data_IF_451793212466
#
_entry.id   IF_451793212466
#
_cell.length_a   1.000
_cell.length_b   1.000
_cell.length_c   1.000
_cell.angle_alpha   90.00
_cell.angle_beta   90.00
_cell.angle_gamma   90.00
#
_symmetry.space_group_name_H-M   'P 1'
#
loop_
_entity.id
_entity.type
_entity.pdbx_description
1 polymer ?
#
# COMPACT_ATOMS: atom_id res chain seq x y z
N UNK A 1 0.93 17.86 -11.69
CA UNK A 1 0.03 17.88 -10.23
C UNK A 1 1.15 18.77 -9.78
N UNK A 2 1.13 20.21 -9.38
CA UNK A 2 2.08 21.30 -8.48
C UNK A 2 1.15 21.60 -7.31
N UNK A 3 1.78 21.85 -6.41
CA UNK A 3 1.34 22.33 -4.69
C UNK A 3 0.40 23.66 -5.14
N UNK A 4 0.56 24.39 -6.20
CA UNK A 4 -0.50 25.86 -6.58
C UNK A 4 -1.84 24.87 -6.86
N UNK A 5 -1.60 23.92 -7.72
CA UNK A 5 -3.12 22.55 -8.47
C UNK A 5 -3.68 22.28 -7.44
N UNK A 6 -2.80 21.43 -6.80
CA UNK A 6 -3.23 21.10 -4.88
C UNK A 6 -4.12 21.70 -3.90
N UNK A 7 -4.12 23.45 -4.18
CA UNK A 7 -4.73 24.27 -3.68
C UNK A 7 -5.77 24.43 -3.87
N UNK A 8 -5.96 24.39 -5.06
CA UNK A 8 -7.12 24.31 -5.83
C UNK A 8 -8.17 23.29 -5.26
N UNK A 9 -8.08 21.90 -5.02
CA UNK A 9 -8.85 20.88 -4.64
C UNK A 9 -8.51 20.35 -2.97
N UNK A 10 -7.59 21.48 -2.20
CA UNK A 10 -7.71 20.81 -1.38
C UNK A 10 -8.68 20.41 -0.01
N UNK A 11 -10.12 21.01 -0.69
CA UNK A 11 -11.08 20.50 -0.04
C UNK A 11 -11.00 19.18 0.07
N UNK A 12 -10.95 18.94 -1.25
CA UNK A 12 -11.26 17.62 -1.11
C UNK A 12 -10.38 16.16 -0.29
N UNK A 13 -9.38 16.60 -0.32
CA UNK A 13 -8.55 16.02 0.52
C UNK A 13 -9.06 16.24 1.96
N UNK A 14 -9.71 17.27 2.20
CA UNK A 14 -9.81 17.58 3.97
C UNK A 14 -11.32 17.04 4.22
N UNK A 15 -12.09 16.61 2.88
CA UNK A 15 -13.55 16.09 3.05
C UNK A 15 -13.45 14.41 3.25
N UNK A 16 -11.95 13.93 2.52
CA UNK A 16 -11.74 12.46 2.67
C UNK A 16 -11.34 11.91 3.72
N UNK A 17 -12.10 10.43 3.31
CA UNK A 17 -11.15 9.49 4.88
C UNK A 17 -10.16 8.76 4.64
N UNK A 18 -9.67 8.99 3.60
CA UNK A 18 -8.21 8.62 3.31
C UNK A 18 -7.91 9.03 2.04
N UNK A 19 -6.56 9.58 1.94
CA UNK A 19 -5.71 10.05 0.97
C UNK A 19 -4.53 9.19 0.62
N UNK A 20 -4.89 8.22 -0.43
CA UNK A 20 -4.08 7.02 -1.39
C UNK A 20 -3.03 7.89 -2.37
N UNK A 21 -1.53 7.95 -2.32
CA UNK A 21 -1.03 8.29 -2.87
C UNK A 21 0.58 7.53 -3.25
N UNK A 22 1.19 7.38 -4.57
CA UNK A 22 2.37 7.02 -4.95
C UNK A 22 3.57 8.60 -5.22
N UNK A 23 4.38 8.06 -5.72
CA UNK A 23 5.81 9.03 -5.98
C UNK A 23 5.73 8.94 -7.42
N UNK A 24 5.03 8.78 -8.31
CA UNK A 24 4.82 9.72 -9.70
C UNK A 24 4.48 10.99 -9.74
N UNK A 25 4.22 11.74 -8.54
CA UNK A 25 3.59 13.18 -8.50
C UNK A 25 5.06 13.34 -7.83
N UNK A 26 4.85 15.05 -8.38
CA UNK A 26 6.29 16.01 -7.80
C UNK A 26 6.41 15.46 -6.13
N UNK A 27 7.71 15.30 -5.71
CA UNK A 27 7.48 14.96 -4.06
C UNK A 27 7.09 16.40 -3.31
N UNK A 28 7.45 18.02 -3.73
CA UNK A 28 6.76 18.92 -3.08
C UNK A 28 5.10 19.14 -3.19
N UNK A 29 4.77 18.07 -3.97
CA UNK A 29 3.34 17.90 -3.99
C UNK A 29 2.92 16.48 -3.12
N UNK A 30 3.40 16.14 -3.01
CA UNK A 30 3.49 14.61 -2.21
C UNK A 30 3.41 15.07 -0.32
N UNK A 31 4.24 15.64 -0.28
CA UNK A 31 4.41 16.20 1.49
C UNK A 31 3.73 17.06 1.29
N UNK A 32 2.84 18.11 0.62
CA UNK A 32 1.87 18.95 0.68
C UNK A 32 0.61 18.62 0.88
N UNK A 33 0.37 17.69 0.34
CA UNK A 33 -0.87 16.91 0.53
C UNK A 33 -1.05 16.14 1.78
N UNK A 34 0.17 15.22 2.45
CA UNK A 34 0.37 14.67 3.28
C UNK A 34 0.02 15.14 4.12
N UNK A 35 0.57 16.69 4.55
CA UNK A 35 0.36 17.95 5.04
C UNK A 35 -1.01 18.56 5.70
N UNK A 36 -1.72 18.38 4.69
CA UNK A 36 -2.67 19.32 4.43
C UNK A 36 -4.21 17.63 5.23
N UNK A 37 -3.47 16.50 4.71
CA UNK A 37 -4.45 15.64 5.40
C UNK A 37 -4.11 15.34 6.62
N UNK A 38 -3.36 15.39 7.12
CA UNK A 38 -2.99 15.21 8.69
C UNK A 38 -3.67 16.42 9.48
N UNK A 39 -3.38 17.53 9.08
CA UNK A 39 -4.35 18.55 9.80
C UNK A 39 -5.49 18.43 9.82
N UNK A 40 -6.09 17.88 9.44
CA UNK A 40 -7.62 17.20 8.72
C UNK A 40 -8.06 16.04 9.08
N UNK A 41 -7.28 15.40 9.76
CA UNK A 41 -7.43 13.72 10.04
C UNK A 41 -8.06 13.43 9.10
N UNK A 42 -7.79 13.31 8.39
CA UNK A 42 -7.44 12.44 6.77
C UNK A 42 -6.34 11.45 6.91
N UNK A 43 -6.82 10.16 6.78
CA UNK A 43 -5.83 9.22 6.78
C UNK A 43 -4.41 8.98 5.68
N UNK A 44 -3.69 9.09 5.70
CA UNK A 44 -2.53 8.90 4.65
C UNK A 44 -2.11 7.70 4.48
N UNK A 45 -2.24 7.36 3.30
CA UNK A 45 -1.60 5.90 2.88
C UNK A 45 -0.67 5.97 1.53
N UNK A 46 0.47 5.76 1.53
CA UNK A 46 1.36 5.76 0.33
C UNK A 46 1.79 5.09 -0.07
N UNK A 47 2.04 4.70 -1.30
CA UNK A 47 2.33 3.81 -2.07
C UNK A 47 4.15 3.86 -2.28
N UNK A 48 5.02 3.38 -1.95
CA UNK A 48 6.23 4.24 -2.30
C UNK A 48 7.04 3.83 -3.56
N UNK A 49 6.10 4.01 -4.75
CA UNK A 49 6.66 3.62 -6.19
C UNK A 49 6.94 4.68 -6.76
N UNK A 50 7.63 5.28 -8.05
CA UNK A 50 8.73 4.59 -8.02
C UNK A 50 9.61 4.53 -6.71
N UNK A 51 10.51 3.52 -6.52
CA UNK A 51 11.54 3.22 -5.05
C UNK A 51 12.70 4.59 -5.35
N UNK A 52 12.20 5.54 -4.56
CA UNK A 52 13.21 6.89 -3.87
C UNK A 52 13.68 6.67 -2.47
N UNK A 53 14.62 7.50 -1.82
CA UNK A 53 14.28 8.26 -0.90
C UNK A 53 13.08 9.04 -0.31
N UNK A 54 13.12 9.06 0.71
CA UNK A 54 11.83 9.81 1.17
C UNK A 54 12.50 10.70 2.47
N UNK A 55 12.40 12.11 2.55
CA UNK A 55 12.24 13.10 3.22
C UNK A 55 11.69 12.44 5.27
N UNK A 56 12.09 12.32 6.05
CA UNK A 56 11.15 11.94 7.28
C UNK A 56 10.08 12.67 7.64
N UNK A 57 10.22 14.41 7.39
CA UNK A 57 8.98 15.14 6.94
C UNK A 57 7.85 14.32 6.13
N UNK A 58 8.08 13.91 5.24
CA UNK A 58 6.87 13.23 4.70
C UNK A 58 6.28 11.81 5.35
N UNK A 59 7.37 10.50 6.11
CA UNK A 59 7.01 9.70 6.24
C UNK A 59 6.46 9.60 7.75
N UNK A 60 7.20 10.89 8.69
CA UNK A 60 6.04 11.02 9.76
C UNK A 60 4.57 11.58 9.52
N UNK A 61 4.14 11.96 8.25
CA UNK A 61 3.36 12.10 8.12
C UNK A 61 2.08 11.03 7.41
N UNK A 62 2.77 9.62 7.50
CA UNK A 62 2.66 8.88 6.91
C UNK A 62 1.39 7.91 7.42
N UNK A 63 0.39 7.32 7.84
CA UNK A 63 -0.07 6.50 8.79
C UNK A 63 -0.03 4.50 8.00
N UNK A 64 -0.42 4.86 6.80
CA UNK A 64 -0.03 3.26 6.49
C UNK A 64 0.72 3.71 4.96
N UNK A 65 1.96 2.74 5.02
CA UNK A 65 2.94 2.37 3.77
C UNK A 65 2.65 1.07 3.41
N UNK A 66 2.95 0.96 1.77
CA UNK A 66 2.72 -0.25 1.18
C UNK A 66 4.03 -0.56 0.07
N UNK A 67 5.20 -1.01 0.46
CA UNK A 67 6.52 -0.77 -0.11
C UNK A 67 6.42 -2.85 -0.29
N UNK A 68 7.16 -2.94 -1.71
CA UNK A 68 7.37 -3.93 -2.10
C UNK A 68 8.96 -3.99 -1.90
N UNK A 69 9.99 -5.42 -1.80
CA UNK A 69 10.88 -5.69 -1.16
C UNK A 69 12.03 -4.66 -1.35
N UNK A 70 11.66 -3.91 -2.59
CA UNK A 70 13.02 -3.52 -3.49
C UNK A 70 12.44 -1.60 -2.60
N UNK A 71 11.21 -1.59 -2.66
CA UNK A 71 11.19 -0.17 -2.05
C UNK A 71 11.27 -0.36 -0.67
N UNK A 72 11.13 -1.01 -0.47
CA UNK A 72 11.72 -1.47 1.76
C UNK A 72 13.14 -1.18 2.20
N UNK A 73 14.08 -1.94 0.68
CA UNK A 73 15.47 -1.63 1.02
C UNK A 73 15.67 -0.30 0.63
N UNK A 74 15.07 0.07 -0.27
CA UNK A 74 15.62 1.56 -0.48
C UNK A 74 15.06 2.59 0.89
N UNK A 75 14.07 2.17 1.11
CA UNK A 75 14.00 3.28 2.44
C UNK A 75 14.61 3.34 3.65
N UNK A 76 15.10 1.66 3.76
CA UNK A 76 15.66 1.25 5.25
C UNK A 76 17.05 0.50 5.18
N UNK A 77 17.88 0.83 3.73
CA UNK A 77 18.92 0.11 3.24
C UNK A 77 18.82 -1.27 4.00
N UNK A 78 17.70 -2.04 4.44
CA UNK A 78 17.55 -3.26 4.60
C UNK A 78 17.88 -4.01 3.58
N UNK A 79 18.18 -5.51 3.07
CA UNK A 79 17.48 -6.69 2.00
C UNK A 79 16.56 -7.17 2.30
N UNK A 80 15.35 -7.57 1.72
CA UNK A 80 14.15 -8.28 2.55
C UNK A 80 14.05 -9.35 1.29
N UNK A 81 14.84 -10.28 2.10
CA UNK A 81 15.04 -11.75 1.39
C UNK A 81 13.80 -12.47 2.12
N UNK A 82 13.62 -12.56 3.53
CA UNK A 82 13.33 -13.14 4.46
C UNK A 82 12.23 -12.71 5.17
N UNK A 83 11.42 -13.43 5.69
CA UNK A 83 10.66 -12.40 7.10
C UNK A 83 10.80 -11.75 8.18
N UNK A 84 12.20 -11.98 8.35
CA UNK A 84 13.21 -11.43 9.89
C UNK A 84 13.43 -10.34 8.88
N UNK A 85 14.25 -10.17 7.85
CA UNK A 85 14.29 -9.07 7.43
C UNK A 85 13.12 -8.00 7.03
N UNK A 86 11.88 -8.64 6.25
CA UNK A 86 10.62 -7.73 6.31
C UNK A 86 10.46 -7.22 7.75
N UNK A 87 10.62 -8.04 8.80
CA UNK A 87 10.14 -7.57 10.27
C UNK A 87 11.34 -6.40 10.60
N UNK A 88 12.89 -6.22 9.99
CA UNK A 88 13.72 -5.24 10.77
C UNK A 88 13.29 -4.11 9.29
N UNK A 89 12.92 -4.28 8.39
CA UNK A 89 12.25 -3.13 7.45
C UNK A 89 11.54 -2.65 8.31
N UNK A 90 10.19 -3.09 8.56
CA UNK A 90 9.11 -2.95 9.29
C UNK A 90 9.21 -1.55 10.29
N UNK A 91 10.45 -2.16 11.67
CA UNK A 91 10.84 -1.74 12.44
C UNK A 91 11.20 -0.42 12.55
N UNK A 92 12.25 -0.22 11.08
CA UNK A 92 13.24 0.52 10.67
C UNK A 92 11.60 2.07 10.35
N UNK A 93 10.85 1.46 9.33
CA UNK A 93 9.60 2.52 9.28
C UNK A 93 8.95 2.96 9.90
N UNK A 94 8.49 2.06 11.33
CA UNK A 94 8.01 2.84 12.09
C UNK A 94 8.73 3.54 13.54
N UNK A 95 10.20 3.19 13.47
CA UNK A 95 10.67 4.04 14.13
C UNK A 95 10.57 5.64 13.36
N UNK A 96 10.72 6.16 12.07
CA UNK A 96 10.07 6.89 11.50
C UNK A 96 8.41 7.44 11.56
N UNK A 97 8.17 7.32 12.52
CA UNK A 97 6.72 7.39 12.80
C UNK A 97 5.69 6.90 12.11
N UNK A 98 5.99 5.37 11.21
CA UNK A 98 4.85 5.29 10.45
C UNK A 98 3.96 4.03 11.23
N UNK A 99 2.58 4.08 11.39
CA UNK A 99 2.17 3.19 12.63
C UNK A 99 1.71 1.99 11.84
N UNK A 100 1.58 2.03 10.40
CA UNK A 100 0.91 0.84 9.94
C UNK A 100 1.82 0.47 8.80
N UNK A 101 3.21 -0.94 8.51
CA UNK A 101 3.83 -1.32 7.48
C UNK A 101 3.34 -2.29 6.70
N UNK A 102 2.83 -2.41 5.39
CA UNK A 102 2.59 -3.49 4.81
C UNK A 102 3.60 -3.46 3.66
N UNK A 103 4.74 -4.45 3.99
CA UNK A 103 5.59 -5.24 3.23
C UNK A 103 4.67 -6.34 2.26
N UNK A 104 4.86 -5.87 0.68
CA UNK A 104 4.13 -7.02 -0.26
C UNK A 104 5.59 -7.70 -0.84
N UNK A 105 5.38 -8.87 -0.61
CA UNK A 105 6.56 -10.19 -1.38
C UNK A 105 6.04 -11.21 -2.24
N UNK A 106 5.32 -10.16 -3.15
CA UNK A 106 4.96 -11.56 -4.38
C UNK A 106 4.07 -12.28 -3.92
N UNK A 107 4.15 -13.63 -4.40
CA UNK A 107 3.70 -14.79 -4.64
C UNK A 107 4.06 -15.21 -3.15
N UNK A 108 4.51 -14.61 -2.31
CA UNK A 108 4.61 -15.12 -0.75
C UNK A 108 3.76 -14.44 0.45
N UNK A 109 3.26 -13.53 -0.04
CA UNK A 109 2.18 -12.75 0.53
C UNK A 109 2.47 -11.17 0.91
N UNK A 110 2.36 -10.98 2.42
CA UNK A 110 2.47 -9.55 2.76
C UNK A 110 2.76 -10.15 4.39
N UNK A 111 4.18 -8.93 4.32
CA UNK A 111 4.57 -9.08 5.93
C UNK A 111 3.20 -7.62 6.54
N UNK A 112 2.89 -7.58 7.32
CA UNK A 112 2.02 -6.85 8.22
C UNK A 112 2.58 -6.22 9.05
N UNK A 113 2.88 -5.34 9.70
CA UNK A 113 3.18 -4.53 10.60
C UNK A 113 2.93 -3.39 11.45
N UNK A 114 2.21 -3.60 12.67
CA UNK A 114 1.49 -3.05 13.07
C UNK A 114 1.30 -2.75 14.82
N UNK A 115 1.24 -1.94 15.80
CA UNK A 115 1.28 -2.06 17.26
C UNK A 115 2.31 -2.75 17.96
N UNK A 116 3.37 -2.88 17.14
CA UNK A 116 4.56 -3.47 17.71
C UNK A 116 4.59 -5.41 17.02
N UNK A 117 3.84 -5.81 16.19
CA UNK A 117 3.30 -7.15 16.61
C UNK A 117 3.60 -6.81 14.55
N UNK A 118 4.12 -7.74 13.90
CA UNK A 118 4.22 -8.45 12.57
C UNK A 118 4.17 -9.77 12.23
N UNK A 119 3.62 -10.15 11.22
CA UNK A 119 2.98 -11.39 10.72
C UNK A 119 2.96 -11.56 9.39
N UNK A 120 3.43 -12.59 8.66
CA UNK A 120 3.10 -13.05 6.89
C UNK A 120 1.72 -13.33 6.75
N UNK A 121 0.84 -12.62 6.06
CA UNK A 121 -0.14 -12.91 5.60
C UNK A 121 0.06 -13.67 4.44
N UNK A 122 -0.26 -14.57 4.54
CA UNK A 122 -0.06 -15.55 3.25
C UNK A 122 -0.87 -15.39 1.91
N UNK A 123 0.14 -15.66 0.50
CA UNK A 123 0.17 -15.09 -0.27
C UNK A 123 -1.68 -16.70 -1.11
N UNK A 124 -1.70 -16.12 -2.36
CA UNK A 124 -2.37 -16.84 -3.03
C UNK A 124 -1.20 -17.75 -4.40
N UNK A 125 -0.98 -18.88 -4.48
CA UNK A 125 -0.48 -19.52 -5.45
C UNK A 125 -1.69 -19.12 -6.89
N UNK A 126 -0.84 -18.74 -7.94
CA UNK A 126 -1.26 -18.06 -8.85
C UNK A 126 -0.64 -18.31 -10.18
N UNK A 127 -0.87 -18.41 -11.62
CA UNK A 127 0.40 -17.98 -12.46
C UNK A 127 0.21 -16.91 -13.47
N UNK A 128 1.09 -16.35 -13.08
CA UNK A 128 1.36 -15.18 -13.36
C UNK A 128 1.45 -14.92 -14.73
N UNK A 129 0.86 -13.89 -15.27
CA UNK A 129 0.91 -13.75 -16.74
C UNK A 129 1.36 -12.26 -16.96
N UNK A 130 1.10 -11.48 -16.34
CA UNK A 130 1.92 -10.03 -16.05
C UNK A 130 1.60 -9.29 -15.09
N UNK A 131 2.72 -8.64 -14.46
CA UNK A 131 2.65 -8.08 -13.16
C UNK A 131 2.18 -6.64 -12.88
N UNK A 132 2.28 -6.07 -14.09
CA UNK A 132 2.03 -4.44 -14.48
C UNK A 132 0.76 -4.50 -13.56
N UNK A 133 0.73 -3.39 -12.83
CA UNK A 133 -0.15 -2.88 -12.07
C UNK A 133 -1.13 -3.34 -10.70
N UNK A 134 -0.46 -4.42 -10.41
CA UNK A 134 -0.19 -5.31 -9.50
C UNK A 134 -0.21 -4.59 -7.95
N UNK A 135 0.51 -3.44 -7.72
CA UNK A 135 1.03 -2.81 -6.81
C UNK A 135 -0.19 -1.86 -6.41
N UNK A 136 -0.73 -1.40 -7.59
CA UNK A 136 -1.93 -0.32 -7.88
C UNK A 136 -3.33 -1.05 -7.76
N UNK A 137 -3.34 -2.30 -8.10
CA UNK A 137 -4.62 -3.23 -8.32
C UNK A 137 -4.72 -3.46 -6.29
N UNK A 138 -3.01 -3.72 -5.57
CA UNK A 138 -3.05 -4.15 -4.55
C UNK A 138 -3.63 -2.69 -3.54
N UNK A 139 -3.03 -1.96 -3.82
CA UNK A 139 -3.75 -0.65 -3.05
C UNK A 139 -4.60 0.38 -2.86
N UNK A 140 -5.31 -0.27 -4.54
CA UNK A 140 -6.76 0.24 -4.45
C UNK A 140 -7.66 -0.72 -3.31
N UNK A 141 -7.59 -1.84 -3.85
CA UNK A 141 -8.27 -2.53 -2.94
C UNK A 141 -8.13 -2.27 -1.58
N UNK A 142 -6.61 -2.03 -1.03
CA UNK A 142 -7.01 -1.78 0.41
C UNK A 142 -7.83 -1.00 0.83
N UNK A 143 -7.49 -0.09 0.28
CA UNK A 143 -8.26 1.12 0.56
C UNK A 143 -9.78 1.01 0.56
N UNK A 144 -10.04 0.64 -0.48
CA UNK A 144 -11.69 0.03 -0.72
C UNK A 144 -12.20 -0.57 0.82
N UNK A 145 -11.53 -1.62 0.81
CA UNK A 145 -11.61 -2.74 2.03
C UNK A 145 -11.93 -1.88 3.49
N UNK A 146 -10.53 -1.16 3.74
CA UNK A 146 -10.54 -0.42 5.02
C UNK A 146 -11.69 0.71 4.73
N UNK A 147 -11.89 1.20 3.95
CA UNK A 147 -12.93 2.20 4.06
C UNK A 147 -14.41 1.03 4.27
N UNK A 148 -14.71 0.48 3.75
CA UNK A 148 -15.97 -1.10 4.07
C UNK A 148 -15.65 -1.16 5.30
N UNK A 149 -14.86 -1.14 6.31
CA UNK A 149 -14.71 -1.34 7.58
C UNK A 149 -14.06 -2.38 8.05
N UNK A 150 -13.43 -3.34 7.03
CA UNK A 150 -12.82 -4.20 7.44
C UNK A 150 -11.39 -4.22 8.42
N UNK A 151 -11.38 -5.26 9.02
CA UNK A 151 -10.21 -5.11 10.16
C UNK A 151 -8.98 -5.30 9.13
N UNK A 152 -8.17 -4.91 9.60
CA UNK A 152 -6.75 -4.78 8.47
C UNK A 152 -6.14 -5.81 7.91
N UNK A 153 -5.89 -7.11 8.69
CA UNK A 153 -5.93 -8.70 8.27
C UNK A 153 -6.61 -8.81 6.82
N UNK A 154 -8.23 -9.12 7.33
CA UNK A 154 -8.95 -9.00 6.11
C UNK A 154 -8.83 -8.22 5.40
N UNK A 155 -8.44 -7.16 5.29
CA UNK A 155 -8.47 -5.75 3.84
C UNK A 155 -6.89 -6.05 3.45
N UNK A 156 -5.88 -6.55 4.13
CA UNK A 156 -4.69 -7.08 3.35
C UNK A 156 -5.05 -8.83 2.60
N UNK A 157 -5.93 -9.19 3.49
CA UNK A 157 -5.82 -10.30 2.22
C UNK A 157 -6.98 -10.14 1.46
N UNK A 158 -7.47 -9.25 1.14
CA UNK A 158 -8.86 -9.20 0.31
C UNK A 158 -7.73 -8.49 -0.97
N UNK A 159 -6.83 -7.10 -0.49
CA UNK A 159 -5.90 -6.53 -1.73
C UNK A 159 -5.07 -7.49 -2.05
N UNK A 160 -4.56 -8.45 -1.22
CA UNK A 160 -3.73 -9.62 -1.64
C UNK A 160 -5.02 -10.35 -2.93
N UNK A 161 -5.62 -10.77 -3.33
CA UNK A 161 -6.23 -11.48 -3.92
C UNK A 161 -6.81 -11.04 -4.66
N UNK A 162 -6.98 -9.33 -5.13
CA UNK A 162 -7.48 -8.38 -6.30
C UNK A 162 -5.81 -8.64 -7.10
N UNK A 163 -4.58 -8.45 -6.20
CA UNK A 163 -3.41 -8.48 -6.96
C UNK A 163 -3.44 -9.69 -7.38
N UNK A 164 -3.67 -11.00 -6.90
CA UNK A 164 -3.24 -12.30 -7.51
C UNK A 164 -4.23 -12.82 -8.84
N UNK A 165 -5.56 -11.85 -9.12
CA UNK A 165 -6.46 -12.21 -10.22
C UNK A 165 -5.64 -11.29 -10.69
N UNK A 166 -5.27 -9.99 -10.63
CA UNK A 166 -4.87 -8.87 -11.27
C UNK A 166 -3.28 -9.52 -12.32
N UNK A 167 -2.60 -10.10 -11.50
CA UNK A 167 -1.26 -10.96 -12.46
C UNK A 167 -1.53 -12.20 -13.50
N UNK A 168 -2.80 -12.73 -13.24
CA UNK A 168 -3.16 -13.94 -14.09
C UNK A 168 -4.15 -12.88 -15.80
N UNK A 169 -4.07 -11.95 -15.65
CA UNK A 169 -4.16 -10.91 -16.78
C UNK A 169 -3.16 -9.71 -17.55
N UNK A 170 -3.41 -9.83 -18.83
CA UNK A 170 -2.44 -8.83 -19.28
C UNK A 170 -3.24 -7.57 -19.47
N UNK A 171 -1.88 -6.54 -19.35
CA UNK A 171 -1.92 -5.56 -19.25
C UNK A 171 -2.57 -4.70 -17.74
N UNK A 172 -2.57 -3.13 -17.63
CA UNK A 172 -2.70 -2.40 -16.50
C UNK A 172 -4.07 -2.32 -15.81
N UNK A 173 -4.93 -1.33 -16.55
CA UNK A 173 -6.61 -1.19 -16.09
C UNK A 173 -7.29 -2.52 -16.47
N UNK A 174 -7.37 -2.98 -17.87
CA UNK A 174 -7.64 -4.24 -17.65
C UNK A 174 -7.76 -5.24 -17.16
N UNK A 175 -6.33 -5.61 -16.40
CA UNK A 175 -6.04 -6.67 -15.53
C UNK A 175 -7.04 -6.60 -13.93
N UNK A 176 -7.74 -5.31 -13.87
CA UNK A 176 -8.06 -5.12 -12.26
C UNK A 176 -9.85 -5.70 -12.56
N UNK A 177 -9.47 -6.81 -11.23
CA UNK A 177 -10.54 -7.49 -11.17
C UNK A 177 -12.25 -7.05 -10.69
N UNK A 178 -13.63 -7.16 -10.86
CA UNK A 178 -14.13 -6.50 -10.54
C UNK A 178 -14.38 -7.22 -8.81
N UNK A 179 -15.39 -6.22 -8.13
CA UNK A 179 -15.39 -6.38 -6.94
C UNK A 179 -15.83 -8.10 -6.87
N UNK A 180 -16.64 -8.66 -7.40
CA UNK A 180 -17.50 -9.77 -7.32
C UNK A 180 -16.24 -11.61 -7.56
N UNK A 181 -15.18 -10.89 -8.51
CA UNK A 181 -14.54 -11.75 -8.59
C UNK A 181 -13.53 -11.69 -7.51
N UNK A 182 -12.98 -11.32 -7.25
CA UNK A 182 -12.12 -10.69 -5.73
C UNK A 182 -13.04 -11.70 -4.61
N UNK A 183 -14.22 -11.61 -4.35
CA UNK A 183 -15.22 -12.32 -3.27
C UNK A 183 -15.42 -13.71 -3.54
N UNK A 184 -15.42 -14.16 -4.89
CA UNK A 184 -15.73 -15.62 -5.31
C UNK A 184 -14.32 -16.39 -5.09
N UNK A 185 -12.96 -15.57 -5.35
CA UNK A 185 -12.02 -15.94 -5.43
C UNK A 185 -11.47 -16.64 -3.96
N UNK A 186 -11.68 -15.70 -2.92
CA UNK A 186 -11.74 -15.42 -1.45
C UNK A 186 -12.03 -16.74 -1.03
N UNK A 187 -13.83 -17.17 -1.52
CA UNK A 187 -14.85 -18.29 -1.16
C UNK A 187 -14.04 -19.09 -1.42
N UNK A 188 -13.43 -19.43 -2.67
CA UNK A 188 -12.91 -20.88 -2.99
C UNK A 188 -11.66 -21.17 -2.63
N UNK A 189 -11.27 -20.03 -2.05
CA UNK A 189 -9.77 -20.64 -1.23
C UNK A 189 -9.85 -21.09 0.17
N UNK A 190 -11.19 -20.56 0.68
CA UNK A 190 -11.78 -21.16 2.01
C UNK A 190 -12.08 -22.32 2.26
N UNK A 191 -12.88 -23.15 0.71
CA UNK A 191 -13.68 -24.16 1.01
C UNK A 191 -12.42 -25.68 0.63
#
# INVERSE_FOLDING_TARGET
VTPEYLERYKQQVIEASALLMQLESPLDTVIAAAKIAKEHDTQVILNPAPACELPDELLSRVDIITPNETEAEKLTGINVDNNEDAARAAKALHDKGIATVIITLGSKGVWLSQNGEGKLVAGFRVKAVDTIAAGDTFNGALVTALLEGKQMDSAVRFAHAAAAIAVTRPGAQPSVPWRKEIDDFLAQQEA
#
